data_IF_329081614686
#
_entry.id   IF_329081614686
#
_cell.length_a   1.000
_cell.length_b   1.000
_cell.length_c   1.000
_cell.angle_alpha   90.00
_cell.angle_beta   90.00
_cell.angle_gamma   90.00
#
_symmetry.space_group_name_H-M   'P 1'
#
loop_
_entity.id
_entity.type
_entity.pdbx_description
1 polymer ?
#
# COMPACT_ATOMS: atom_id res chain seq x y z
N UNK A 1 -5.82 -2.83 -1.15
CA UNK A 1 -6.78 -2.55 0.07
C UNK A 1 -7.78 -2.33 -0.68
N UNK A 2 -8.91 -2.56 -0.16
CA UNK A 2 -10.30 -2.34 -1.22
C UNK A 2 -10.61 -0.87 -0.55
N UNK A 3 -10.65 0.38 -1.26
CA UNK A 3 -11.03 1.73 -1.52
C UNK A 3 -12.38 1.97 -1.96
N UNK A 4 -13.44 2.34 -0.68
CA UNK A 4 -14.73 2.78 -1.50
C UNK A 4 -14.55 4.24 -1.83
N UNK A 5 -14.83 4.67 -2.92
CA UNK A 5 -15.39 6.16 -3.53
C UNK A 5 -16.48 6.56 -2.55
N UNK A 6 -15.66 7.65 -2.64
CA UNK A 6 -16.57 9.08 -2.20
C UNK A 6 -17.14 10.00 -3.50
N UNK A 7 -18.52 9.98 -2.94
CA UNK A 7 -18.82 11.14 -4.19
C UNK A 7 -19.15 12.81 -3.41
N UNK A 8 -18.36 13.03 -2.63
CA UNK A 8 -18.16 14.40 -1.94
C UNK A 8 -16.44 14.93 -2.31
N UNK A 9 -16.56 15.99 -2.35
CA UNK A 9 -15.23 16.93 -2.99
C UNK A 9 -14.34 16.17 -2.11
N UNK A 10 -13.30 16.44 -2.10
CA UNK A 10 -11.78 16.29 -1.24
C UNK A 10 -12.09 17.41 0.01
N UNK A 11 -12.15 18.60 -0.44
CA UNK A 11 -12.11 19.71 0.77
C UNK A 11 -13.42 19.20 1.76
N UNK A 12 -14.60 18.79 1.41
CA UNK A 12 -15.49 18.66 2.44
C UNK A 12 -14.47 17.05 3.17
N UNK A 13 -14.50 16.01 2.22
CA UNK A 13 -13.71 15.02 2.82
C UNK A 13 -12.84 15.33 4.20
N UNK A 14 -12.00 16.22 3.94
CA UNK A 14 -10.91 16.53 4.74
C UNK A 14 -11.30 17.19 6.14
N UNK A 15 -12.62 18.13 5.49
CA UNK A 15 -12.84 19.21 6.61
C UNK A 15 -13.70 17.82 7.50
N UNK A 16 -14.20 16.33 7.52
CA UNK A 16 -14.97 15.70 8.04
C UNK A 16 -13.95 15.06 9.23
N UNK A 17 -12.66 15.11 8.16
CA UNK A 17 -11.71 14.24 9.41
C UNK A 17 -10.82 15.09 10.57
N UNK A 18 -10.89 16.75 9.74
CA UNK A 18 -10.22 17.57 10.67
C UNK A 18 -11.05 17.91 11.92
N UNK A 19 -12.51 18.27 11.41
CA UNK A 19 -13.97 18.01 12.35
C UNK A 19 -13.32 17.32 13.28
N UNK A 20 -13.77 15.76 13.03
CA UNK A 20 -13.45 14.66 13.76
C UNK A 20 -12.35 14.58 14.76
N UNK A 21 -10.99 15.00 14.26
CA UNK A 21 -9.84 15.35 15.03
C UNK A 21 -9.56 16.58 16.15
N UNK A 22 -10.82 17.35 15.86
CA UNK A 22 -10.32 18.64 16.85
C UNK A 22 -11.13 18.00 18.34
N UNK A 23 -12.17 16.92 17.95
CA UNK A 23 -12.66 16.03 19.27
C UNK A 23 -11.32 15.28 19.73
N UNK A 24 -10.15 15.31 19.69
CA UNK A 24 -9.32 14.49 19.80
C UNK A 24 -8.53 14.92 21.13
N UNK A 25 -8.30 14.60 22.22
CA UNK A 25 -7.68 15.34 23.43
C UNK A 25 -6.35 14.57 23.31
N UNK A 26 -5.34 14.91 23.85
CA UNK A 26 -3.60 14.41 24.31
C UNK A 26 -3.94 14.43 25.95
N UNK A 27 -2.91 13.40 25.95
CA UNK A 27 -2.68 12.99 27.23
C UNK A 27 -1.15 12.74 27.61
N UNK A 28 0.01 13.52 28.24
CA UNK A 28 1.39 12.69 28.20
C UNK A 28 0.84 12.06 29.71
N UNK A 29 1.82 10.66 29.26
CA UNK A 29 1.44 9.81 30.35
C UNK A 29 3.19 9.97 31.21
N UNK A 30 3.05 10.87 32.34
CA UNK A 30 4.61 11.01 33.13
C UNK A 30 4.27 10.44 34.15
N UNK A 31 2.95 9.07 34.68
CA UNK A 31 2.98 8.90 35.77
C UNK A 31 3.08 7.33 36.29
N UNK A 32 2.53 6.77 37.21
CA UNK A 32 2.48 5.62 36.62
C UNK A 32 1.21 4.91 36.31
N UNK A 33 1.13 4.19 35.64
CA UNK A 33 0.12 2.78 34.72
C UNK A 33 -0.14 1.99 34.89
N UNK A 34 -1.53 1.38 34.91
CA UNK A 34 -2.13 0.75 35.37
C UNK A 34 -2.61 -0.18 33.98
N UNK A 35 -2.49 -0.98 34.00
CA UNK A 35 -3.25 -2.09 32.82
C UNK A 35 -3.75 -2.97 32.96
N UNK A 36 -5.40 -2.83 32.25
CA UNK A 36 -6.12 -4.07 32.42
C UNK A 36 -6.53 -4.88 31.05
N UNK A 37 -6.04 -5.94 30.72
CA UNK A 37 -6.90 -6.29 29.45
C UNK A 37 -7.91 -7.77 29.69
N UNK A 38 -8.72 -7.04 28.31
CA UNK A 38 -9.83 -8.49 28.24
C UNK A 38 -9.76 -9.06 26.81
N UNK A 39 -9.23 -9.75 27.31
CA UNK A 39 -9.20 -10.87 25.67
C UNK A 39 -10.38 -11.27 24.72
N UNK A 40 -11.14 -11.83 25.51
CA UNK A 40 -12.50 -11.72 25.09
C UNK A 40 -13.53 -10.85 24.67
N UNK A 41 -13.47 -10.18 25.23
CA UNK A 41 -13.95 -8.57 24.50
C UNK A 41 -12.49 -7.99 23.58
N UNK A 42 -11.60 -8.74 23.06
CA UNK A 42 -9.96 -7.65 23.30
C UNK A 42 -10.52 -5.96 22.99
N UNK A 43 -10.47 -6.01 24.26
CA UNK A 43 -10.20 -4.58 25.31
C UNK A 43 -9.07 -4.28 25.58
N UNK A 44 -8.65 -3.10 25.86
CA UNK A 44 -8.07 -3.09 27.05
C UNK A 44 -7.61 -1.47 27.77
N UNK A 45 -7.55 -1.68 28.80
CA UNK A 45 -8.19 0.02 29.83
C UNK A 45 -6.64 -0.01 30.75
N UNK A 46 -6.20 1.34 29.81
CA UNK A 46 -5.05 1.79 30.36
C UNK A 46 -5.39 3.37 31.17
N UNK A 47 -5.09 2.95 32.99
CA UNK A 47 -5.27 4.02 33.54
C UNK A 47 -4.55 4.68 34.06
N UNK A 48 -4.34 5.84 34.21
CA UNK A 48 -3.29 6.66 34.74
C UNK A 48 -3.84 8.61 34.69
N UNK A 49 -2.81 9.30 35.69
CA UNK A 49 -3.70 10.62 36.00
C UNK A 49 -5.17 9.93 36.92
N UNK A 50 -5.15 9.16 37.09
CA UNK A 50 -6.60 8.96 37.82
C UNK A 50 -8.22 8.57 36.96
N UNK A 51 -7.60 8.36 35.72
CA UNK A 51 -8.86 8.65 34.39
C UNK A 51 -8.20 7.08 34.18
N UNK A 52 -10.05 6.42 33.06
CA UNK A 52 -9.66 5.23 32.50
C UNK A 52 -9.97 5.57 30.86
N UNK A 53 -8.96 4.92 30.50
CA UNK A 53 -8.80 5.24 28.80
C UNK A 53 -9.31 3.41 28.11
N UNK A 54 -10.39 3.37 27.22
CA UNK A 54 -10.43 2.10 26.46
C UNK A 54 -10.22 1.97 25.42
N UNK A 55 -9.25 0.88 24.86
CA UNK A 55 -9.02 0.77 23.47
C UNK A 55 -9.53 -0.32 23.41
N UNK A 56 -9.79 -0.41 21.77
CA UNK A 56 -9.66 -2.31 21.02
C UNK A 56 -8.52 -2.59 20.51
N UNK A 57 -8.54 -3.89 20.90
CA UNK A 57 -7.38 -4.22 21.01
C UNK A 57 -7.11 -4.73 19.31
N UNK A 58 -7.26 -4.20 18.29
CA UNK A 58 -6.96 -4.00 16.39
C UNK A 58 -5.35 -4.24 16.69
N UNK A 59 -4.80 -4.62 15.25
CA UNK A 59 -3.24 -5.17 14.81
C UNK A 59 -2.56 -3.35 15.13
N UNK A 60 -3.29 -2.40 15.15
CA UNK A 60 -2.85 -1.22 15.35
C UNK A 60 -2.47 -0.89 16.27
N UNK A 61 -3.41 -1.27 17.27
CA UNK A 61 -2.87 -0.65 18.53
C UNK A 61 -2.18 -1.61 19.40
N UNK A 62 -2.24 -2.77 19.13
CA UNK A 62 -1.61 -3.79 19.07
C UNK A 62 -0.02 -3.21 19.17
N UNK A 63 -0.09 -2.61 17.76
CA UNK A 63 1.46 -2.48 17.21
C UNK A 63 2.08 -1.62 17.96
N UNK A 64 0.79 -0.60 18.29
CA UNK A 64 1.68 0.54 18.92
C UNK A 64 1.49 0.74 20.26
N UNK A 65 1.54 0.15 21.24
CA UNK A 65 1.14 -0.65 22.28
C UNK A 65 2.73 -1.73 22.64
N UNK A 66 2.68 -2.41 21.34
CA UNK A 66 4.10 -3.41 21.50
C UNK A 66 5.48 -3.12 21.24
N UNK A 67 5.30 -2.08 20.21
CA UNK A 67 6.44 -1.13 20.10
C UNK A 67 7.24 -0.61 21.24
N UNK A 68 6.23 -0.27 22.50
CA UNK A 68 7.28 0.14 23.57
C UNK A 68 8.06 -0.88 24.43
N UNK A 69 7.39 -2.20 24.03
CA UNK A 69 8.09 -3.58 24.97
C UNK A 69 9.26 -3.93 24.23
N UNK A 70 8.82 -4.15 22.68
CA UNK A 70 9.70 -4.85 21.40
C UNK A 70 9.70 -3.91 20.70
N UNK A 71 11.36 -3.14 21.25
CA UNK A 71 11.29 -1.89 19.86
C UNK A 71 11.71 -2.16 18.55
N UNK A 72 11.62 -1.46 17.45
CA UNK A 72 12.12 -2.38 16.31
C UNK A 72 11.50 -3.27 15.49
N UNK A 73 10.17 -4.19 15.55
CA UNK A 73 9.27 -5.30 15.64
C UNK A 73 8.78 -4.67 14.32
N UNK A 74 8.26 -5.41 13.45
CA UNK A 74 7.60 -5.24 12.36
C UNK A 74 6.07 -5.44 12.82
N UNK A 75 5.03 -5.30 12.29
CA UNK A 75 3.60 -5.16 12.69
C UNK A 75 3.36 -6.90 12.94
N UNK A 76 3.90 -8.08 11.99
CA UNK A 76 3.64 -9.53 12.13
C UNK A 76 3.54 -9.85 13.31
N UNK A 77 5.70 -9.31 13.51
CA UNK A 77 6.31 -10.14 14.84
C UNK A 77 5.59 -9.62 16.24
N UNK A 78 5.10 -8.31 16.60
CA UNK A 78 4.61 -7.65 16.95
C UNK A 78 3.61 -8.46 17.87
N UNK A 79 2.75 -8.35 16.37
CA UNK A 79 1.43 -9.27 16.88
C UNK A 79 1.59 -10.72 17.37
N UNK A 80 2.61 -11.51 17.00
CA UNK A 80 2.93 -13.17 17.14
C UNK A 80 3.10 -12.68 18.56
N UNK A 81 4.06 -11.88 18.71
CA UNK A 81 4.19 -11.97 20.40
C UNK A 81 3.09 -11.48 21.15
N UNK A 82 2.46 -10.36 21.37
CA UNK A 82 1.42 -9.96 21.95
C UNK A 82 0.64 -11.36 22.23
N UNK A 83 0.06 -12.11 20.95
CA UNK A 83 -0.96 -13.02 21.12
C UNK A 83 0.13 -14.32 22.05
N UNK A 84 1.06 -14.02 22.19
CA UNK A 84 2.17 -15.69 22.98
C UNK A 84 2.23 -15.03 24.78
N UNK A 85 2.01 -13.77 24.84
CA UNK A 85 2.19 -13.10 25.94
C UNK A 85 0.58 -12.68 26.72
N UNK A 86 -0.09 -12.46 25.88
CA UNK A 86 -1.85 -12.00 26.22
C UNK A 86 -2.26 -12.83 27.86
N UNK A 87 -1.65 -13.66 27.84
CA UNK A 87 -2.46 -14.32 29.46
C UNK A 87 -0.95 -14.94 29.98
N UNK A 88 0.09 -14.04 30.12
CA UNK A 88 1.05 -14.16 30.85
C UNK A 88 1.97 -12.84 30.96
N UNK A 89 1.61 -12.29 31.88
CA UNK A 89 2.57 -11.06 32.16
C UNK A 89 2.70 -9.55 31.32
N UNK A 90 1.66 -9.43 30.24
CA UNK A 90 1.63 -8.73 29.12
C UNK A 90 1.53 -7.63 29.91
N UNK A 91 0.04 -7.52 30.54
CA UNK A 91 -0.20 -6.02 31.49
C UNK A 91 0.83 -5.66 32.22
N UNK A 92 1.48 -6.37 33.01
CA UNK A 92 2.89 -5.71 34.04
C UNK A 92 4.12 -5.27 33.13
N UNK A 93 3.99 -5.76 31.58
CA UNK A 93 5.34 -5.19 30.70
C UNK A 93 4.72 -3.87 29.59
N UNK A 94 3.35 -4.08 30.14
CA UNK A 94 2.85 -2.35 29.38
C UNK A 94 2.94 -1.29 30.42
N UNK A 95 2.15 -1.72 31.57
CA UNK A 95 2.37 -0.95 32.91
C UNK A 95 4.02 -0.15 33.00
N UNK A 96 4.84 -1.00 32.88
CA UNK A 96 6.63 -1.05 33.19
C UNK A 96 6.90 0.17 32.07
N UNK A 97 6.41 -0.47 30.52
CA UNK A 97 6.99 0.37 29.58
C UNK A 97 6.44 1.82 29.57
N UNK A 98 5.07 1.88 29.76
CA UNK A 98 4.20 3.40 29.29
C UNK A 98 4.57 4.12 30.77
N UNK A 99 4.59 3.46 31.93
CA UNK A 99 4.72 4.47 33.12
C UNK A 99 6.01 5.54 33.11
N UNK A 100 5.80 6.40 33.24
CA UNK A 100 7.21 7.75 33.09
C UNK A 100 7.90 7.73 31.53
N UNK A 101 7.01 6.71 30.59
CA UNK A 101 8.01 7.01 29.27
C UNK A 101 7.69 8.56 28.65
N UNK A 102 7.17 9.73 28.72
CA UNK A 102 6.60 10.31 28.34
C UNK A 102 5.70 10.21 26.95
N UNK A 103 5.33 8.94 26.75
CA UNK A 103 4.54 8.68 25.95
C UNK A 103 2.81 9.55 25.46
N UNK A 104 2.40 9.77 24.84
CA UNK A 104 1.11 10.64 24.72
C UNK A 104 -0.03 10.15 24.04
N UNK A 105 -0.73 9.58 25.17
CA UNK A 105 -2.31 9.39 24.80
C UNK A 105 -2.94 10.06 24.22
N UNK A 106 -4.08 9.83 22.75
CA UNK A 106 -4.64 10.37 22.28
C UNK A 106 -6.01 10.04 22.02
N UNK A 107 -6.96 10.65 22.78
CA UNK A 107 -8.22 10.03 23.10
C UNK A 107 -9.49 10.38 22.79
N UNK A 108 -10.41 9.95 22.31
CA UNK A 108 -12.19 10.70 22.44
C UNK A 108 -12.63 10.31 23.41
N UNK A 109 -13.64 11.70 23.41
CA UNK A 109 -14.65 11.82 24.45
C UNK A 109 -15.89 11.66 24.22
N UNK A 110 -16.39 10.31 24.68
CA UNK A 110 -18.03 10.71 23.78
C UNK A 110 -18.93 10.01 25.10
N UNK A 111 -19.63 11.20 26.15
CA UNK A 111 -20.09 11.06 27.29
C UNK A 111 -18.82 11.00 28.36
N UNK A 112 -19.30 9.76 29.37
CA UNK A 112 -18.04 9.57 30.54
C UNK A 112 -16.96 8.17 30.13
N UNK A 113 -17.13 8.06 28.31
CA UNK A 113 -16.35 7.44 28.21
C UNK A 113 -14.87 7.78 27.24
N UNK A 114 -14.19 7.44 27.87
CA UNK A 114 -12.66 7.98 27.18
C UNK A 114 -12.01 7.03 25.82
N UNK A 115 -12.08 6.95 25.08
CA UNK A 115 -11.72 5.55 24.15
C UNK A 115 -10.15 5.84 23.28
N UNK A 116 -9.49 5.39 23.39
CA UNK A 116 -8.05 5.31 22.84
C UNK A 116 -8.29 5.76 21.50
N UNK A 117 -7.66 6.51 21.29
CA UNK A 117 -7.60 6.91 19.07
C UNK A 117 -5.80 6.55 18.83
N UNK A 118 -4.94 6.70 19.76
CA UNK A 118 -3.87 6.38 19.41
C UNK A 118 -2.84 6.36 20.23
N UNK A 119 -1.51 5.73 20.56
CA UNK A 119 -0.12 5.92 21.42
C UNK A 119 0.64 6.85 20.52
N UNK A 120 1.14 7.66 20.88
CA UNK A 120 2.20 8.48 20.35
C UNK A 120 3.43 9.17 20.98
N UNK A 121 4.65 9.00 20.27
CA UNK A 121 5.65 9.52 21.08
C UNK A 121 5.98 10.75 21.41
N UNK A 122 6.38 11.79 22.38
CA UNK A 122 6.50 13.09 23.03
C UNK A 122 6.70 14.10 21.60
N UNK A 123 7.46 13.63 20.79
CA UNK A 123 7.85 14.21 19.17
C UNK A 123 6.48 14.03 18.31
N UNK A 124 5.63 13.49 18.50
CA UNK A 124 4.64 13.25 17.62
C UNK A 124 4.41 14.87 16.98
N UNK A 125 4.33 15.48 15.72
CA UNK A 125 3.38 16.69 15.82
C UNK A 125 2.52 16.08 14.52
N UNK A 126 1.18 16.96 15.10
CA UNK A 126 -0.02 16.82 14.62
C UNK A 126 -0.15 17.83 13.26
N UNK A 127 -0.56 17.16 12.24
CA UNK A 127 -0.39 17.80 11.25
C UNK A 127 -1.98 18.28 10.42
N UNK A 128 -2.49 19.52 9.84
CA UNK A 128 -3.44 19.79 9.44
C UNK A 128 -3.78 18.94 7.74
N UNK A 129 -4.45 18.15 7.50
CA UNK A 129 -4.56 17.36 6.43
C UNK A 129 -4.76 18.78 5.15
N UNK A 130 -5.33 19.87 5.26
CA UNK A 130 -5.69 20.64 4.55
C UNK A 130 -4.22 21.56 4.21
N UNK A 131 -3.82 21.90 5.18
CA UNK A 131 -1.68 22.43 4.85
C UNK A 131 -1.63 21.38 4.31
N UNK A 132 -1.36 19.68 5.26
CA UNK A 132 -0.49 19.12 3.88
C UNK A 132 -0.84 19.03 2.51
N UNK A 133 -1.98 18.99 2.29
CA UNK A 133 -2.63 19.04 0.56
C UNK A 133 -2.21 20.34 0.12
N UNK A 134 -2.18 21.91 1.06
CA UNK A 134 -2.32 22.81 -0.09
C UNK A 134 -0.86 23.28 -0.22
N UNK A 135 0.54 22.45 0.46
CA UNK A 135 1.81 22.27 0.43
C UNK A 135 2.15 21.12 -0.49
N UNK A 136 1.53 20.43 -0.52
CA UNK A 136 1.71 19.13 -1.46
C UNK A 136 1.59 19.68 -3.07
N UNK A 137 0.07 20.17 -3.15
CA UNK A 137 0.42 20.51 -4.70
C UNK A 137 0.92 21.77 -5.03
N UNK A 138 1.11 22.81 -3.95
CA UNK A 138 2.20 23.49 -4.75
C UNK A 138 3.23 23.44 -4.83
N UNK A 139 3.63 21.92 -4.08
CA UNK A 139 5.33 21.33 -4.52
C UNK A 139 5.04 20.78 -5.54
N UNK A 140 4.00 19.81 -6.39
CA UNK A 140 3.54 19.00 -7.42
C UNK A 140 3.37 19.83 -8.16
N UNK A 141 3.00 20.86 -8.59
CA UNK A 141 2.53 22.08 -9.49
C UNK A 141 3.41 22.21 -10.62
N UNK A 142 4.49 22.46 -10.05
CA UNK A 142 5.90 22.94 -11.41
C UNK A 142 5.98 21.46 -12.21
N UNK A 143 5.55 20.59 -11.70
CA UNK A 143 6.33 18.98 -11.91
C UNK A 143 4.92 18.77 -13.35
N UNK A 144 3.81 19.53 -13.34
CA UNK A 144 2.26 19.23 -13.98
C UNK A 144 1.44 17.78 -13.27
N UNK A 145 1.98 17.87 -12.31
CA UNK A 145 0.52 17.21 -11.28
C UNK A 145 -0.30 17.68 -10.59
N UNK A 146 -1.12 17.30 -10.47
CA UNK A 146 -2.34 17.80 -10.40
C UNK A 146 -3.39 17.21 -10.30
N UNK A 147 -4.39 17.84 -8.79
CA UNK A 147 -5.26 16.88 -8.31
C UNK A 147 -6.48 16.45 -9.50
N UNK A 148 -7.20 15.14 -9.67
CA UNK A 148 -7.86 14.42 -11.36
C UNK A 148 -9.59 14.62 -10.95
N UNK A 149 -9.84 14.88 -9.04
CA UNK A 149 -11.23 15.10 -8.81
C UNK A 149 -11.39 13.67 -7.86
N UNK A 150 -10.88 12.53 -8.08
CA UNK A 150 -11.57 11.38 -7.41
C UNK A 150 -10.93 11.32 -6.30
N UNK A 151 -11.82 10.72 -5.47
CA UNK A 151 -11.79 10.55 -3.95
C UNK A 151 -12.17 9.34 -3.19
N UNK A 152 -11.30 8.78 -2.47
CA UNK A 152 -12.03 7.75 -1.99
C UNK A 152 -11.21 7.31 -0.17
N UNK A 153 -11.74 6.50 0.04
CA UNK A 153 -11.78 6.62 1.88
C UNK A 153 -11.35 5.06 2.38
N UNK A 154 -10.28 4.94 2.97
CA UNK A 154 -9.44 3.54 3.71
C UNK A 154 -10.49 2.67 4.27
N UNK A 155 -10.10 1.61 4.75
CA UNK A 155 -10.84 1.04 5.98
C UNK A 155 -10.95 1.61 7.30
N UNK A 156 -9.63 2.66 7.37
CA UNK A 156 -9.22 2.85 8.63
C UNK A 156 -9.94 4.38 8.57
N UNK A 157 -10.54 4.87 7.40
CA UNK A 157 -10.49 6.39 7.64
C UNK A 157 -10.15 7.17 7.23
N UNK A 158 -8.66 6.95 6.54
CA UNK A 158 -7.69 7.68 5.79
C UNK A 158 -8.66 8.26 4.34
N UNK A 159 -8.23 9.68 4.11
CA UNK A 159 -8.90 10.37 2.93
C UNK A 159 -7.40 9.82 1.82
N UNK A 160 -8.15 9.55 0.65
CA UNK A 160 -7.39 9.20 -0.81
C UNK A 160 -7.79 10.16 -1.60
N UNK A 161 -6.51 11.18 -2.62
CA UNK A 161 -7.20 11.63 -3.38
C UNK A 161 -6.55 11.32 -4.81
N UNK A 162 -6.78 11.37 -5.99
CA UNK A 162 -5.92 10.84 -7.00
C UNK A 162 -5.18 12.10 -7.96
N UNK A 163 -4.65 11.87 -8.61
CA UNK A 163 -3.83 12.59 -8.69
C UNK A 163 -3.70 12.34 -10.73
N UNK A 164 -3.60 13.56 -11.33
CA UNK A 164 -3.42 13.33 -12.84
C UNK A 164 -1.81 13.58 -12.86
N UNK A 165 -0.85 12.71 -13.47
CA UNK A 165 0.24 12.85 -13.57
C UNK A 165 0.99 13.33 -15.28
N UNK A 166 1.69 14.03 -15.98
CA UNK A 166 1.50 13.97 -17.36
C UNK A 166 2.42 13.21 -17.90
N UNK A 167 2.12 12.50 -19.05
CA UNK A 167 2.58 11.81 -19.41
C UNK A 167 3.68 12.39 -20.78
N UNK A 168 5.00 11.86 -20.89
CA UNK A 168 5.92 11.67 -21.59
C UNK A 168 5.16 11.40 -22.98
N UNK A 169 5.06 12.16 -24.21
CA UNK A 169 4.16 12.26 -25.95
C UNK A 169 4.43 11.10 -26.20
N UNK A 170 5.75 10.00 -26.09
CA UNK A 170 6.00 9.44 -26.50
C UNK A 170 6.36 7.77 -25.43
N UNK A 171 5.98 8.13 -24.20
CA UNK A 171 5.68 6.87 -23.11
C UNK A 171 5.56 5.77 -23.42
N UNK A 172 5.61 4.41 -23.18
CA UNK A 172 4.74 3.24 -23.33
C UNK A 172 4.12 2.53 -21.47
N UNK A 173 4.54 3.82 -20.97
CA UNK A 173 4.23 3.56 -19.45
C UNK A 173 4.03 5.10 -18.84
N UNK A 174 2.36 4.86 -18.32
CA UNK A 174 2.44 6.10 -17.96
C UNK A 174 2.15 5.58 -16.41
N UNK A 175 2.71 7.17 -15.57
CA UNK A 175 2.07 7.03 -14.06
C UNK A 175 0.93 7.65 -13.52
N UNK A 176 0.72 6.50 -12.33
CA UNK A 176 -0.63 7.52 -11.38
C UNK A 176 -0.02 7.69 -10.23
N UNK A 177 -0.67 8.85 -9.87
CA UNK A 177 -0.49 9.12 -7.98
C UNK A 177 -1.48 9.09 -7.20
N UNK A 178 -1.79 8.39 -5.84
CA UNK A 178 -2.74 8.80 -4.71
C UNK A 178 -2.11 9.23 -3.48
N UNK A 179 -2.74 9.96 -3.12
CA UNK A 179 -2.44 10.85 -2.02
C UNK A 179 -2.90 10.48 -1.04
N UNK A 180 -2.23 9.45 -0.04
CA UNK A 180 -3.12 9.19 1.12
C UNK A 180 -2.75 10.56 2.36
N UNK A 181 -4.21 10.63 2.92
CA UNK A 181 -4.14 11.99 3.89
C UNK A 181 -3.74 11.31 5.60
N UNK A 182 -2.71 11.37 5.97
CA UNK A 182 -2.37 10.82 7.52
C UNK A 182 -3.62 11.38 8.53
N UNK A 183 -3.73 10.11 9.16
CA UNK A 183 -4.54 10.84 10.51
C UNK A 183 -3.23 10.67 11.83
N UNK A 184 -4.41 11.83 12.49
CA UNK A 184 -3.09 11.94 13.58
C UNK A 184 -3.24 10.93 14.80
N UNK A 185 -3.15 9.76 14.78
CA UNK A 185 -3.49 8.27 15.86
C UNK A 185 -1.89 8.14 15.52
N UNK A 186 -0.89 8.73 15.49
CA UNK A 186 0.78 8.12 15.50
C UNK A 186 0.61 6.72 14.74
N UNK A 187 0.20 6.11 13.69
CA UNK A 187 -0.13 4.82 12.95
C UNK A 187 -0.20 5.27 11.63
N UNK A 188 -1.20 6.00 10.88
CA UNK A 188 -1.13 6.70 10.07
C UNK A 188 -0.38 7.43 9.47
N UNK A 189 0.23 8.12 8.36
CA UNK A 189 0.69 8.55 7.99
C UNK A 189 0.22 8.75 6.35
N UNK A 190 0.88 10.47 6.10
CA UNK A 190 0.60 10.82 4.97
C UNK A 190 1.65 9.99 3.72
N UNK A 191 1.35 9.79 2.34
CA UNK A 191 2.08 9.19 1.60
C UNK A 191 1.65 9.30 0.23
N UNK A 192 2.99 9.00 -0.49
CA UNK A 192 2.38 9.33 -2.21
C UNK A 192 2.53 7.79 -2.73
N UNK A 193 1.82 7.19 -3.58
CA UNK A 193 1.44 5.85 -3.61
C UNK A 193 1.12 6.16 -5.10
N UNK A 194 2.68 6.29 -5.53
CA UNK A 194 2.82 5.85 -7.16
C UNK A 194 2.46 4.64 -7.89
N UNK A 195 1.62 4.73 -8.59
CA UNK A 195 0.98 2.96 -9.45
C UNK A 195 1.55 3.56 -11.05
N UNK A 196 1.70 2.65 -11.80
CA UNK A 196 1.82 2.92 -13.23
C UNK A 196 1.06 1.72 -14.05
N UNK A 197 0.99 2.53 -15.41
CA UNK A 197 0.02 1.78 -16.73
C UNK A 197 0.73 1.90 -17.56
N UNK A 198 0.70 0.23 -18.29
CA UNK A 198 1.62 0.13 -19.80
C UNK A 198 0.40 0.56 -20.51
N UNK A 199 0.81 1.39 -21.77
CA UNK A 199 -0.34 2.18 -22.50
C UNK A 199 -0.62 1.50 -24.37
N UNK A 200 0.60 0.56 -24.45
CA UNK A 200 0.55 0.29 -25.62
C UNK A 200 -0.75 -1.46 -25.44
N UNK A 201 -0.49 -2.29 -24.46
CA UNK A 201 -1.77 -2.77 -24.30
C UNK A 201 -2.50 -1.41 -23.08
N UNK A 202 -3.56 -1.18 -23.83
CA UNK A 202 -4.61 -0.79 -22.49
C UNK A 202 -4.85 -1.66 -20.86
N UNK A 203 -4.11 -2.10 -20.71
CA UNK A 203 -4.02 -3.44 -19.93
C UNK A 203 -3.31 -3.38 -18.72
N UNK A 204 -3.28 -2.33 -17.44
CA UNK A 204 -3.35 -2.49 -16.30
C UNK A 204 -1.65 -3.49 -15.66
N UNK A 205 -0.83 -2.88 -16.21
CA UNK A 205 0.50 -3.23 -15.33
C UNK A 205 0.18 -2.69 -13.73
N UNK A 206 0.01 -3.69 -12.88
CA UNK A 206 -0.38 -3.79 -11.44
C UNK A 206 0.78 -3.72 -10.39
N UNK A 207 1.82 -3.76 -10.74
CA UNK A 207 2.99 -3.65 -9.75
C UNK A 207 2.83 -2.48 -9.37
N UNK A 208 1.99 -2.50 -8.25
CA UNK A 208 2.42 -1.14 -6.63
C UNK A 208 3.34 -1.96 -6.00
N UNK A 209 4.93 -1.59 -6.99
CA UNK A 209 5.95 -1.43 -6.09
C UNK A 209 6.19 -0.41 -5.23
N UNK A 210 6.39 -0.76 -3.93
CA UNK A 210 6.21 0.61 -2.87
C UNK A 210 7.99 0.77 -3.38
N UNK A 211 8.24 1.80 -4.37
CA UNK A 211 9.50 2.23 -4.88
C UNK A 211 9.71 3.53 -3.72
N UNK A 212 10.19 2.67 -2.47
CA UNK A 212 11.18 3.96 -1.33
C UNK A 212 10.07 4.49 -0.78
N UNK A 213 10.70 5.15 0.74
CA UNK A 213 10.17 6.08 1.85
C UNK A 213 9.15 6.69 1.24
N UNK A 214 8.20 6.85 0.43
CA UNK A 214 6.79 7.71 0.70
C UNK A 214 5.95 7.92 1.47
N UNK A 215 6.70 7.69 2.64
CA UNK A 215 6.13 7.69 4.01
C UNK A 215 6.35 8.92 4.68
N UNK A 216 5.33 9.96 4.69
CA UNK A 216 5.96 10.87 5.39
C UNK A 216 5.37 10.62 6.69
N UNK A 217 6.17 10.64 7.81
CA UNK A 217 5.83 10.04 9.42
C UNK A 217 5.67 11.74 10.04
N UNK A 218 4.39 11.82 10.89
CA UNK A 218 4.09 13.03 11.61
C UNK A 218 5.04 13.25 12.81
N UNK A 219 6.37 13.67 12.06
CA UNK A 219 7.52 14.15 12.76
C UNK A 219 7.93 15.49 11.46
N UNK A 220 8.57 16.94 12.31
CA UNK A 220 9.29 17.78 12.01
C UNK A 220 10.60 17.61 10.80
N UNK A 221 10.87 16.54 10.74
CA UNK A 221 11.82 16.50 10.32
C UNK A 221 12.49 16.46 9.13
N UNK A 222 11.41 16.43 7.90
CA UNK A 222 11.63 16.63 6.30
C UNK A 222 10.48 17.20 6.28
N UNK A 223 10.91 18.01 5.36
CA UNK A 223 9.72 19.33 4.50
C UNK A 223 8.83 18.60 3.65
N UNK A 224 7.84 19.08 3.46
CA UNK A 224 6.80 18.33 2.61
C UNK A 224 7.20 18.84 1.01
N UNK A 225 8.29 19.99 0.53
CA UNK A 225 8.70 20.20 -0.63
C UNK A 225 9.57 19.07 -0.57
N UNK A 226 10.76 18.77 0.55
CA UNK A 226 11.74 17.83 0.01
C UNK A 226 10.95 16.52 -0.20
N UNK A 227 10.07 15.95 0.94
CA UNK A 227 9.41 14.75 0.21
C UNK A 227 8.76 14.29 -1.38
N UNK A 228 7.76 16.01 -1.42
CA UNK A 228 7.47 15.68 -3.12
C UNK A 228 8.30 15.03 -3.82
N UNK A 229 9.70 16.15 -3.71
CA UNK A 229 10.64 16.46 -4.82
C UNK A 229 11.33 15.15 -5.50
N UNK A 230 11.68 14.51 -3.57
CA UNK A 230 12.36 13.15 -4.00
C UNK A 230 11.56 11.63 -4.44
N UNK A 231 9.70 12.14 -4.10
CA UNK A 231 9.26 10.74 -3.91
C UNK A 231 8.71 10.62 -5.80
N UNK A 232 9.35 12.03 -6.40
CA UNK A 232 8.39 12.25 -7.76
C UNK A 232 10.09 11.89 -8.93
N UNK A 233 10.83 12.30 -7.81
CA UNK A 233 12.38 12.21 -8.63
C UNK A 233 11.94 10.54 -8.56
N UNK A 234 11.61 9.75 -7.64
CA UNK A 234 12.21 8.47 -7.46
C UNK A 234 11.29 7.43 -8.55
N UNK A 235 10.12 7.99 -8.73
CA UNK A 235 8.80 7.42 -9.61
C UNK A 235 9.21 7.41 -11.31
N UNK A 236 9.75 8.90 -11.25
CA UNK A 236 10.25 9.28 -12.71
C UNK A 236 11.41 8.39 -12.95
N UNK A 237 12.51 8.22 -12.04
CA UNK A 237 13.57 7.46 -12.24
C UNK A 237 13.24 5.98 -12.71
N UNK A 238 12.27 5.81 -11.68
CA UNK A 238 12.07 3.83 -11.83
C UNK A 238 10.73 3.59 -13.33
N UNK A 239 10.55 5.05 -13.37
CA UNK A 239 9.93 4.45 -14.98
C UNK A 239 10.59 4.74 -16.15
N UNK A 240 11.44 5.78 -16.19
CA UNK A 240 13.20 5.05 -17.01
C UNK A 240 13.28 3.85 -17.63
N UNK A 241 13.44 3.34 -16.04
CA UNK A 241 14.26 1.95 -15.82
C UNK A 241 13.18 0.69 -16.69
N UNK A 242 11.98 1.23 -16.33
CA UNK A 242 10.97 0.43 -16.59
C UNK A 242 10.97 0.50 -18.50
N UNK A 243 10.87 1.86 -18.95
CA UNK A 243 10.55 2.00 -20.30
C UNK A 243 12.18 1.28 -21.03
N UNK A 244 13.56 1.29 -20.57
CA UNK A 244 14.86 0.33 -21.39
C UNK A 244 14.05 -0.89 -21.28
N UNK A 245 13.59 -1.14 -19.79
CA UNK A 245 13.25 -2.83 -19.82
C UNK A 245 12.30 -3.52 -20.90
N UNK A 246 11.40 -2.41 -21.07
CA UNK A 246 10.05 -2.58 -21.92
C UNK A 246 11.11 -3.32 -23.51
N UNK A 247 11.94 -1.76 -23.80
CA UNK A 247 12.62 -1.96 -25.01
C UNK A 247 13.33 -2.64 -24.94
N UNK A 248 14.50 -3.62 -24.12
CA UNK A 248 14.89 -4.74 -24.29
C UNK A 248 14.14 -5.95 -24.72
N UNK A 249 12.88 -5.94 -23.95
CA UNK A 249 12.25 -7.18 -23.74
C UNK A 249 11.37 -7.49 -25.72
N UNK A 250 11.39 -5.80 -26.22
CA UNK A 250 11.25 -6.37 -27.83
C UNK A 250 12.39 -7.29 -28.28
N UNK A 251 13.65 -6.27 -28.35
CA UNK A 251 14.70 -7.25 -28.85
C UNK A 251 15.07 -8.49 -27.97
N UNK A 252 14.45 -9.09 -27.25
CA UNK A 252 14.82 -10.41 -26.54
C UNK A 252 13.66 -11.56 -27.78
N UNK A 253 14.54 -12.41 -28.27
CA UNK A 253 13.64 -13.11 -29.36
C UNK A 253 13.38 -14.40 -28.14
N UNK A 254 12.87 -14.80 -28.11
CA UNK A 254 12.06 -16.10 -27.98
C UNK A 254 12.59 -17.46 -28.45
N UNK A 255 13.37 -17.79 -27.00
CA UNK A 255 13.50 -19.13 -26.91
C UNK A 255 12.36 -20.40 -27.25
N UNK A 256 12.25 -20.68 -28.26
CA UNK A 256 10.62 -22.02 -28.03
C UNK A 256 10.92 -22.64 -27.38
N UNK A 257 12.03 -23.33 -26.74
CA UNK A 257 12.28 -24.69 -25.67
C UNK A 257 11.64 -24.01 -24.22
N UNK A 258 12.17 -22.69 -24.01
CA UNK A 258 11.62 -21.87 -22.96
C UNK A 258 10.24 -21.35 -22.79
N UNK A 259 9.74 -21.33 -23.93
CA UNK A 259 8.16 -20.95 -24.04
C UNK A 259 7.43 -22.03 -23.59
N UNK A 260 7.81 -23.58 -24.15
CA UNK A 260 7.06 -25.00 -23.66
C UNK A 260 7.28 -24.83 -22.41
N UNK A 261 8.01 -24.87 -21.71
CA UNK A 261 8.53 -24.77 -20.41
C UNK A 261 7.45 -23.94 -19.95
N UNK A 262 7.39 -22.73 -19.77
CA UNK A 262 6.95 -21.70 -19.41
C UNK A 262 5.23 -22.24 -19.89
N UNK A 263 4.49 -22.52 -20.93
CA UNK A 263 3.20 -23.01 -21.61
C UNK A 263 3.13 -24.30 -20.03
N UNK A 264 3.73 -25.13 -20.60
CA UNK A 264 3.80 -26.73 -19.43
C UNK A 264 3.66 -26.19 -17.88
N UNK A 265 4.65 -25.45 -17.20
CA UNK A 265 4.41 -24.85 -15.91
C UNK A 265 3.34 -23.85 -15.75
N UNK A 266 2.33 -23.22 -16.23
CA UNK A 266 1.61 -22.25 -16.44
C UNK A 266 0.61 -22.60 -15.59
N UNK A 267 -0.16 -22.91 -14.13
CA UNK A 267 -1.46 -23.65 -13.62
C UNK A 267 -2.98 -23.45 -14.03
N UNK A 268 -2.68 -23.48 -15.59
CA UNK A 268 -4.02 -23.21 -16.02
C UNK A 268 -4.54 -24.70 -16.40
N UNK A 269 -5.99 -24.53 -16.66
CA UNK A 269 -6.66 -25.34 -17.38
C UNK A 269 -6.12 -25.40 -19.03
N UNK A 270 -6.56 -26.59 -20.22
CA UNK A 270 -5.88 -26.75 -20.66
C UNK A 270 -6.23 -26.02 -22.04
N UNK A 271 -8.29 -25.66 -21.61
CA UNK A 271 -8.77 -24.85 -22.70
C UNK A 271 -8.58 -23.78 -22.30
N UNK A 272 -7.58 -22.91 -21.15
CA UNK A 272 -7.54 -21.52 -21.33
C UNK A 272 -5.61 -21.49 -21.84
N UNK A 273 -4.65 -22.55 -21.69
CA UNK A 273 -3.69 -22.51 -22.58
C UNK A 273 -3.81 -22.39 -23.77
N UNK A 274 -4.83 -23.37 -24.49
CA UNK A 274 -5.41 -23.12 -25.98
C UNK A 274 -5.72 -21.65 -26.06
N UNK A 275 -6.14 -21.22 -25.57
CA UNK A 275 -6.30 -19.51 -25.97
C UNK A 275 -5.36 -18.43 -25.44
N UNK A 276 -4.55 -19.17 -24.70
CA UNK A 276 -2.88 -18.62 -24.67
C UNK A 276 -2.05 -18.82 -25.89
N UNK A 277 -2.08 -19.69 -26.41
CA UNK A 277 -1.45 -20.28 -27.82
C UNK A 277 -2.12 -19.63 -28.49
N UNK A 278 -3.57 -19.66 -29.05
CA UNK A 278 -4.09 -19.05 -30.06
C UNK A 278 -4.13 -17.58 -30.21
N UNK A 279 -3.59 -16.67 -28.99
CA UNK A 279 -3.18 -15.35 -28.69
C UNK A 279 -1.82 -15.24 -28.68
N UNK A 280 -1.13 -15.93 -28.40
CA UNK A 280 0.40 -15.91 -28.97
C UNK A 280 0.52 -15.99 -30.53
N UNK A 281 0.17 -16.56 -31.23
CA UNK A 281 0.72 -16.70 -32.85
C UNK A 281 -0.50 -15.51 -33.18
N UNK A 282 -1.13 -14.95 -32.59
CA UNK A 282 -1.58 -13.39 -33.00
C UNK A 282 -0.68 -12.55 -33.12
N UNK A 283 -0.39 -11.96 -31.46
CA UNK A 283 0.92 -11.18 -31.02
C UNK A 283 2.09 -11.33 -31.92
N UNK A 284 2.43 -12.29 -31.86
CA UNK A 284 3.97 -12.87 -32.85
C UNK A 284 4.04 -12.82 -34.09
N UNK A 285 2.70 -12.68 -34.61
CA UNK A 285 2.19 -12.37 -36.37
C UNK A 285 2.33 -10.73 -36.26
N UNK A 286 2.01 -9.82 -35.40
CA UNK A 286 2.10 -8.15 -35.23
C UNK A 286 3.03 -7.82 -34.65
N UNK A 287 3.69 -8.17 -34.04
CA UNK A 287 4.97 -7.83 -33.00
C UNK A 287 6.38 -8.40 -33.64
N UNK A 288 6.10 -9.25 -33.72
CA UNK A 288 7.64 -10.58 -33.97
C UNK A 288 7.30 -11.40 -33.07
N UNK A 289 8.43 -12.87 -32.79
CA UNK A 289 8.60 -13.73 -31.82
C UNK A 289 9.50 -13.29 -31.10
N UNK A 290 9.14 -12.67 -30.18
CA UNK A 290 9.43 -11.56 -28.79
C UNK A 290 8.90 -11.64 -27.78
N UNK A 291 9.88 -11.13 -26.41
CA UNK A 291 8.88 -11.52 -25.14
C UNK A 291 8.15 -10.62 -24.82
N UNK A 292 7.60 -9.30 -25.33
CA UNK A 292 7.08 -8.44 -25.44
C UNK A 292 5.27 -9.05 -25.79
N UNK A 293 5.70 -9.76 -27.46
CA UNK A 293 4.52 -10.44 -27.57
C UNK A 293 4.03 -11.23 -26.43
N UNK A 294 4.31 -12.38 -25.67
CA UNK A 294 4.29 -13.00 -24.95
C UNK A 294 3.55 -12.47 -23.75
N UNK A 295 4.09 -11.18 -23.04
CA UNK A 295 3.67 -10.03 -22.29
C UNK A 295 2.05 -9.61 -22.84
N UNK A 296 2.31 -9.41 -23.94
CA UNK A 296 0.72 -8.60 -24.83
C UNK A 296 -0.28 -9.57 -24.41
N UNK A 297 -0.11 -10.62 -24.83
CA UNK A 297 -1.01 -12.28 -25.40
C UNK A 297 -1.66 -12.13 -23.58
N UNK A 298 -0.36 -12.33 -22.61
CA UNK A 298 -0.82 -12.54 -21.75
C UNK A 298 -2.23 -11.56 -20.53
N UNK A 299 -1.52 -10.16 -21.41
CA UNK A 299 -2.29 -9.22 -20.26
C UNK A 299 -3.82 -8.73 -21.02
N UNK A 300 -3.56 -8.73 -22.62
CA UNK A 300 -5.11 -9.37 -23.80
C UNK A 300 -6.14 -10.01 -22.43
N UNK A 301 -5.44 -11.38 -22.89
CA UNK A 301 -6.01 -12.61 -21.89
C UNK A 301 -6.63 -12.08 -20.50
N UNK A 302 -6.07 -11.51 -20.01
CA UNK A 302 -6.34 -11.14 -18.37
C UNK A 302 -7.41 -9.80 -18.24
N UNK A 303 -7.55 -9.05 -19.57
CA UNK A 303 -8.13 -7.98 -19.61
C UNK A 303 -9.84 -8.37 -20.18
N UNK A 304 -9.49 -8.83 -21.44
CA UNK A 304 -10.97 -8.76 -22.31
C UNK A 304 -11.34 -10.36 -22.53
N UNK A 305 -10.79 -10.97 -22.46
CA UNK A 305 -11.74 -12.54 -22.32
C UNK A 305 -12.47 -12.60 -20.96
N UNK A 306 -13.61 -12.39 -21.14
CA UNK A 306 -14.92 -12.57 -19.96
C UNK A 306 -14.71 -14.29 -19.64
N UNK A 307 -14.50 -15.10 -20.57
CA UNK A 307 -14.84 -16.26 -20.50
C UNK A 307 -13.98 -17.16 -19.76
N UNK A 308 -12.49 -15.98 -19.03
CA UNK A 308 -11.30 -16.46 -18.04
C UNK A 308 -11.87 -16.38 -16.49
N UNK A 309 -12.24 -16.98 -15.95
CA UNK A 309 -12.36 -16.73 -14.04
C UNK A 309 -11.69 -15.25 -13.92
N UNK A 310 -12.26 -14.69 -12.78
CA UNK A 310 -11.60 -13.33 -12.73
C UNK A 310 -10.26 -13.49 -11.89
N UNK A 311 -10.25 -14.43 -11.57
CA UNK A 311 -8.51 -14.56 -10.77
C UNK A 311 -7.63 -14.85 -11.41
N UNK A 312 -7.97 -15.89 -12.62
CA UNK A 312 -7.21 -16.62 -13.63
C UNK A 312 -6.78 -15.66 -14.45
N UNK A 313 -7.88 -14.23 -14.84
CA UNK A 313 -7.30 -13.03 -15.46
C UNK A 313 -6.30 -12.21 -14.89
N UNK A 314 -6.09 -12.07 -13.63
CA UNK A 314 -5.32 -11.69 -12.41
C UNK A 314 -4.06 -12.02 -12.16
N UNK A 315 -3.83 -13.12 -12.85
CA UNK A 315 -2.49 -13.89 -12.82
C UNK A 315 -1.80 -13.78 -14.03
N UNK A 316 -3.09 -13.60 -15.04
CA UNK A 316 -2.35 -13.60 -16.42
C UNK A 316 -2.01 -12.34 -16.90
N UNK A 317 -2.54 -11.60 -16.24
CA UNK A 317 -2.30 -9.94 -16.30
C UNK A 317 -0.78 -9.52 -15.35
N UNK A 318 -0.72 -10.39 -14.51
CA UNK A 318 0.23 -10.06 -13.39
C UNK A 318 1.27 -10.69 -14.11
N UNK A 319 1.43 -11.93 -14.59
CA UNK A 319 2.78 -12.81 -15.13
C UNK A 319 3.13 -12.23 -16.69
N UNK A 320 2.07 -11.58 -17.29
CA UNK A 320 2.36 -10.61 -18.80
C UNK A 320 3.14 -9.65 -18.36
N UNK A 321 2.39 -8.91 -17.13
CA UNK A 321 3.88 -7.72 -16.64
C UNK A 321 4.86 -8.52 -16.46
N UNK A 322 5.09 -8.93 -15.73
CA UNK A 322 6.36 -9.57 -14.98
C UNK A 322 7.60 -9.68 -16.05
N UNK A 323 6.82 -10.36 -16.81
CA UNK A 323 7.76 -10.54 -18.58
C UNK A 323 8.31 -9.38 -19.28
N UNK A 324 8.03 -8.04 -18.79
CA UNK A 324 8.29 -7.18 -19.13
C UNK A 324 9.44 -6.12 -18.54
N UNK A 325 9.49 -6.73 -16.95
CA UNK A 325 10.47 -6.22 -16.02
C UNK A 325 11.89 -7.51 -15.84
N UNK A 326 11.23 -8.73 -15.74
CA UNK A 326 12.00 -9.35 -16.10
C UNK A 326 11.93 -10.64 -17.39
N UNK A 327 13.07 -11.42 -17.87
CA UNK A 327 13.91 -11.85 -19.16
C UNK A 327 12.97 -13.44 -18.51
N UNK A 328 11.75 -14.26 -19.88
CA UNK A 328 11.46 -15.40 -19.78
C UNK A 328 12.17 -16.36 -18.67
N UNK A 329 13.31 -16.48 -19.03
CA UNK A 329 13.94 -17.69 -18.19
C UNK A 329 14.14 -17.25 -16.46
N UNK A 330 14.13 -15.74 -16.26
CA UNK A 330 13.30 -15.66 -14.83
C UNK A 330 12.39 -16.08 -14.39
N UNK A 331 11.50 -15.60 -15.32
CA UNK A 331 9.72 -16.07 -14.86
C UNK A 331 9.75 -17.45 -14.39
N UNK A 332 10.55 -18.11 -15.57
CA UNK A 332 10.10 -19.62 -15.16
C UNK A 332 11.01 -20.24 -14.65
N UNK A 333 12.44 -20.01 -14.07
CA UNK A 333 12.83 -20.41 -13.47
C UNK A 333 12.82 -20.14 -11.82
N UNK A 334 11.47 -18.88 -11.65
CA UNK A 334 11.57 -18.38 -10.26
C UNK A 334 10.36 -19.48 -9.40
N UNK A 335 10.66 -19.46 -7.83
CA UNK A 335 9.85 -20.54 -7.38
C UNK A 335 8.42 -20.44 -7.66
N UNK A 336 7.56 -21.93 -7.16
CA UNK A 336 6.06 -21.63 -7.89
C UNK A 336 5.60 -20.84 -6.16
N UNK A 337 4.88 -19.63 -6.71
CA UNK A 337 4.41 -18.66 -6.11
C UNK A 337 2.82 -18.70 -5.93
N UNK A 338 2.68 -19.19 -4.55
CA UNK A 338 1.09 -19.03 -4.12
C UNK A 338 0.49 -16.98 -4.10
N UNK A 339 -0.43 -17.46 -5.12
CA UNK A 339 -0.88 -15.71 -4.79
C UNK A 339 -1.58 -15.62 -4.07
N UNK A 340 -1.97 -14.19 -4.07
CA UNK A 340 -3.13 -13.60 -2.86
C UNK A 340 -4.20 -14.69 -2.40
N UNK A 341 -5.02 -15.29 -3.64
CA UNK A 341 -6.15 -15.83 -3.73
C UNK A 341 -6.37 -17.54 -3.50
N UNK A 342 -4.72 -17.70 -3.67
CA UNK A 342 -4.44 -19.61 -3.11
C UNK A 342 -4.12 -20.46 -4.22
N UNK A 343 -3.98 -19.24 -4.89
CA UNK A 343 -3.65 -20.15 -6.71
C UNK A 343 -1.78 -20.23 -6.91
N UNK A 344 -1.53 -21.19 -7.05
CA UNK A 344 -0.08 -21.30 -7.81
C UNK A 344 -0.01 -20.87 -9.25
N UNK A 345 0.66 -19.70 -9.17
CA UNK A 345 1.03 -19.26 -10.93
C UNK A 345 1.46 -20.29 -12.01
N UNK A 346 3.20 -20.62 -11.49
CA UNK A 346 4.10 -21.60 -11.91
C UNK A 346 4.15 -22.55 -11.21
N UNK A 347 3.64 -23.91 -11.53
CA UNK A 347 3.98 -25.06 -11.16
C UNK A 347 5.22 -25.16 -11.46
N UNK A 348 6.19 -25.91 -10.03
CA UNK A 348 7.60 -26.73 -9.96
C UNK A 348 8.04 -27.40 -11.43
#
# INVERSE_FOLDING_TARGET
>A
MKLSSLNSSIDSALDSVIEREGYIKTLPIDGNVSVALCPANRQICLNTAGQAFLGNLDTKLIHQLGSKIWPNLDQKSTVSLWKQHINCGLARFLERALSHSGTVLRYSELGNVRRIYGVTSPQFVEMNQREFRDTLIESLAPLGIAPNGEVFKTPFGEIVEKFEVPMAQEGQVGLNCKVVYGLNNGYSSYRLNWGRTVLVCTNGLTSIEKIGRDRWVHTNRVNIRDFATGSVEAAYNHLSDVEKQISAARTRTINHSLMDQFMTRLALANATKERVSTRLDHEFRDTGNNEWSVSQALTFLGEHEKAIPPKVRENLTRLGSSLLEKPLEQVVSAPATVTSAGFYDILR
#
